data_IF_675360563695
#
_entry.id   IF_675360563695
#
_cell.length_a   1.000
_cell.length_b   1.000
_cell.length_c   1.000
_cell.angle_alpha   90.00
_cell.angle_beta   90.00
_cell.angle_gamma   90.00
#
_symmetry.space_group_name_H-M   'P 1'
#
loop_
_entity.id
_entity.type
_entity.pdbx_description
1 polymer ?
#
# COMPACT_ATOMS: atom_id res chain seq x y z
N UNK A 1 19.08 20.44 8.87
CA UNK A 1 18.81 20.24 7.39
C UNK A 1 20.15 20.39 6.50
N UNK A 2 21.05 21.18 6.74
CA UNK A 2 22.17 21.33 5.67
C UNK A 2 23.27 20.27 5.38
N UNK A 3 23.14 19.27 6.68
CA UNK A 3 23.68 17.92 6.32
C UNK A 3 22.92 17.38 5.32
N UNK A 4 21.74 17.49 5.23
CA UNK A 4 21.46 16.67 3.64
C UNK A 4 21.62 17.60 2.74
N UNK A 5 21.54 18.57 2.12
CA UNK A 5 21.99 18.89 1.10
C UNK A 5 23.42 18.65 0.48
N UNK A 6 23.94 19.01 1.51
CA UNK A 6 25.63 18.31 1.13
C UNK A 6 25.70 16.93 0.32
N UNK A 7 24.64 15.89 1.26
CA UNK A 7 24.59 14.72 0.98
C UNK A 7 23.75 14.34 -0.63
N UNK A 8 22.38 15.18 -0.88
CA UNK A 8 22.20 14.90 -2.09
C UNK A 8 22.81 15.29 -2.85
N UNK A 9 23.73 16.68 -2.83
CA UNK A 9 24.19 17.41 -3.85
C UNK A 9 25.78 16.68 -4.55
N UNK A 10 26.41 15.61 -3.20
CA UNK A 10 27.36 14.67 -3.91
C UNK A 10 26.66 13.12 -4.30
N UNK A 11 25.40 13.06 -3.85
CA UNK A 11 24.78 11.83 -4.23
C UNK A 11 24.66 12.18 -6.39
N UNK A 12 24.06 13.78 -6.17
CA UNK A 12 24.10 14.00 -7.76
C UNK A 12 25.41 13.74 -8.44
N UNK A 13 26.16 14.41 -8.20
CA UNK A 13 27.58 14.06 -8.85
C UNK A 13 28.05 12.87 -8.77
N UNK A 14 27.95 11.78 -8.03
CA UNK A 14 28.10 10.51 -7.85
C UNK A 14 27.53 9.77 -9.41
N UNK A 15 26.37 10.13 -9.02
CA UNK A 15 25.18 9.95 -10.22
C UNK A 15 25.66 10.19 -11.81
N UNK A 16 25.86 11.94 -12.08
CA UNK A 16 26.05 12.40 -12.84
C UNK A 16 27.47 12.18 -13.75
N UNK A 17 28.51 11.40 -12.61
CA UNK A 17 29.98 10.51 -13.07
C UNK A 17 29.39 9.28 -13.44
N UNK A 18 28.18 8.72 -13.33
CA UNK A 18 28.05 6.96 -13.31
C UNK A 18 26.87 6.96 -14.99
N UNK A 19 26.54 8.58 -15.21
CA UNK A 19 25.90 8.73 -16.68
C UNK A 19 27.02 8.95 -17.76
N UNK A 20 28.11 9.36 -17.20
CA UNK A 20 29.28 9.97 -18.08
C UNK A 20 28.88 11.15 -18.63
N UNK A 21 27.92 11.69 -17.92
CA UNK A 21 27.61 13.11 -17.97
C UNK A 21 29.00 14.41 -17.39
N UNK A 22 29.43 13.69 -16.68
CA UNK A 22 31.15 14.02 -16.06
C UNK A 22 32.08 13.32 -16.05
N UNK A 23 33.45 13.78 -16.19
CA UNK A 23 34.18 12.79 -16.07
C UNK A 23 34.86 12.64 -14.66
N UNK A 24 35.24 11.37 -14.38
CA UNK A 24 35.43 10.68 -13.17
C UNK A 24 36.64 11.81 -12.56
N UNK A 25 37.31 12.42 -13.51
CA UNK A 25 38.47 13.25 -12.63
C UNK A 25 38.36 14.30 -12.51
N UNK A 26 37.33 14.75 -12.67
CA UNK A 26 36.54 16.11 -12.14
C UNK A 26 36.20 16.19 -10.79
N UNK A 27 35.74 15.22 -10.07
CA UNK A 27 35.87 15.13 -8.79
C UNK A 27 37.31 15.17 -7.77
N UNK A 28 38.05 13.80 -8.64
CA UNK A 28 39.40 14.27 -7.64
C UNK A 28 40.08 15.68 -8.18
N UNK A 29 39.98 16.20 -9.10
CA UNK A 29 40.78 17.42 -9.50
C UNK A 29 40.07 18.80 -8.66
N UNK A 30 39.00 18.86 -8.28
CA UNK A 30 38.28 19.76 -7.64
C UNK A 30 38.56 19.32 -6.37
N UNK A 31 38.77 18.11 -5.50
CA UNK A 31 38.79 18.01 -4.28
C UNK A 31 40.31 18.14 -3.87
N UNK A 32 41.10 18.56 -4.44
CA UNK A 32 42.79 19.18 -4.57
C UNK A 32 42.60 20.93 -4.07
N UNK A 33 41.97 20.86 -5.47
CA UNK A 33 41.98 22.50 -5.51
C UNK A 33 41.27 23.44 -4.61
N UNK A 34 40.16 22.35 -3.52
CA UNK A 34 38.99 23.86 -2.95
C UNK A 34 39.51 23.53 -1.59
N UNK A 35 39.60 25.03 -1.48
CA UNK A 35 40.12 25.90 0.13
C UNK A 35 38.13 26.02 1.00
N UNK A 36 36.80 25.50 0.01
CA UNK A 36 35.81 25.99 0.93
C UNK A 36 35.16 24.22 1.29
N UNK A 37 35.24 24.46 2.91
CA UNK A 37 34.94 23.12 3.73
C UNK A 37 33.98 22.20 3.32
N UNK A 38 32.61 23.33 2.72
CA UNK A 38 31.31 22.85 1.70
C UNK A 38 31.68 21.98 0.65
N UNK A 39 31.94 22.41 -0.16
CA UNK A 39 32.55 21.89 -0.93
C UNK A 39 33.15 20.90 -1.24
N UNK A 40 34.05 20.01 -0.07
CA UNK A 40 35.24 19.48 0.06
C UNK A 40 34.37 18.23 0.71
N UNK A 41 33.13 18.45 1.55
CA UNK A 41 32.61 17.71 2.25
C UNK A 41 32.01 16.92 0.92
N UNK A 42 31.04 17.71 -0.14
CA UNK A 42 30.36 16.89 -1.36
C UNK A 42 31.40 16.07 -1.61
N UNK A 43 32.46 16.64 -2.41
CA UNK A 43 33.21 15.99 -3.00
C UNK A 43 33.77 14.68 -2.53
N UNK A 44 34.24 14.70 -1.39
CA UNK A 44 34.77 13.44 -0.39
C UNK A 44 33.18 12.30 -0.60
N UNK A 45 31.96 12.74 -0.43
CA UNK A 45 30.91 11.92 -0.26
C UNK A 45 30.74 11.48 -1.76
N UNK A 46 30.45 12.07 -2.93
CA UNK A 46 30.94 11.72 -3.77
C UNK A 46 32.18 11.03 -4.60
N UNK A 47 33.42 11.01 -3.89
CA UNK A 47 34.31 10.18 -3.94
C UNK A 47 33.83 8.98 -3.65
N UNK A 48 33.77 8.71 -2.42
CA UNK A 48 33.23 8.13 -1.69
C UNK A 48 32.05 6.69 -1.98
N UNK A 49 31.15 7.45 -2.70
CA UNK A 49 30.22 6.54 -3.07
C UNK A 49 31.07 5.74 -4.61
N UNK A 50 31.39 6.63 -5.39
CA UNK A 50 31.88 6.26 -6.78
C UNK A 50 33.34 5.45 -6.70
N UNK A 51 33.97 5.32 -5.40
CA UNK A 51 34.99 4.27 -4.69
C UNK A 51 34.58 2.94 -4.79
N UNK A 52 33.56 3.20 -4.13
CA UNK A 52 32.56 1.94 -3.18
C UNK A 52 32.52 0.81 -4.47
N UNK A 53 32.59 -0.85 -3.90
CA UNK A 53 33.04 -1.77 -4.38
C UNK A 53 31.47 -1.75 -5.31
N UNK A 54 31.28 -2.19 -6.61
CA UNK A 54 30.14 -2.22 -7.24
C UNK A 54 29.40 -0.74 -7.37
N UNK A 55 30.48 0.56 -6.73
CA UNK A 55 29.56 1.39 -6.54
C UNK A 55 28.83 1.79 -7.72
N UNK A 56 29.11 2.01 -8.68
CA UNK A 56 27.89 2.34 -10.44
C UNK A 56 26.82 1.58 -10.54
N UNK A 57 27.03 0.18 -10.28
CA UNK A 57 25.40 -0.35 -10.23
C UNK A 57 24.41 0.28 -9.05
N UNK A 58 25.50 0.24 -7.90
CA UNK A 58 24.91 1.04 -6.33
C UNK A 58 23.87 2.29 -6.51
N UNK A 59 24.30 3.47 -7.46
CA UNK A 59 24.18 4.44 -7.64
C UNK A 59 22.77 4.56 -8.50
N UNK A 60 22.51 3.46 -9.76
CA UNK A 60 20.66 3.87 -9.96
C UNK A 60 19.86 3.68 -8.30
N UNK A 61 20.35 3.56 -6.96
CA UNK A 61 19.31 3.89 -5.88
C UNK A 61 19.80 4.50 -5.38
N UNK A 62 20.52 5.34 -5.68
CA UNK A 62 21.38 6.44 -5.00
C UNK A 62 20.26 7.33 -4.46
N UNK A 63 19.05 7.57 -4.76
CA UNK A 63 17.95 8.73 -4.29
C UNK A 63 17.01 8.13 -3.52
N UNK A 64 17.57 7.05 -2.81
CA UNK A 64 16.66 5.49 -2.80
C UNK A 64 15.66 4.60 -3.30
N UNK A 65 14.69 4.01 -3.78
CA UNK A 65 14.31 3.24 -4.28
C UNK A 65 12.68 3.56 -3.53
N UNK A 66 12.43 4.28 -3.00
CA UNK A 66 10.92 4.82 -2.99
C UNK A 66 10.22 4.95 -3.89
N UNK A 67 8.67 4.93 -3.40
CA UNK A 67 7.30 5.49 -4.43
C UNK A 67 7.17 4.71 -5.38
N UNK A 68 7.06 5.13 -6.78
CA UNK A 68 6.22 4.38 -7.86
C UNK A 68 7.33 3.81 -9.08
N UNK A 69 8.88 3.71 -8.61
CA UNK A 69 9.60 3.03 -9.45
C UNK A 69 9.68 1.65 -8.69
N UNK A 70 9.28 1.24 -7.40
CA UNK A 70 9.30 -0.02 -6.57
C UNK A 70 8.72 -1.30 -7.98
N UNK A 71 8.48 -2.63 -7.81
CA UNK A 71 8.12 -3.65 -8.52
C UNK A 71 6.86 -3.32 -7.43
N UNK A 72 5.75 -3.63 -8.24
CA UNK A 72 4.31 -3.71 -7.49
C UNK A 72 3.84 -4.74 -6.50
N UNK A 73 4.67 -5.52 -6.53
CA UNK A 73 5.10 -6.59 -6.09
C UNK A 73 5.70 -6.75 -4.72
N UNK A 74 6.80 -5.57 -5.02
CA UNK A 74 7.64 -5.50 -3.79
C UNK A 74 6.26 -4.38 -2.57
N UNK A 75 5.67 -3.59 -3.29
CA UNK A 75 5.00 -2.59 -2.74
C UNK A 75 3.48 -3.51 -1.68
N UNK A 76 2.80 -4.69 -2.54
CA UNK A 76 1.90 -5.39 -1.87
C UNK A 76 2.74 -6.32 -0.56
N UNK A 77 3.79 -6.76 -1.00
CA UNK A 77 4.19 -7.18 -0.02
C UNK A 77 4.72 -6.18 1.03
N UNK A 78 4.66 -5.05 0.93
CA UNK A 78 5.18 -3.87 2.08
C UNK A 78 3.55 -3.86 2.80
N UNK A 79 2.75 -3.21 2.06
CA UNK A 79 1.65 -3.57 2.63
C UNK A 79 0.82 -4.47 3.77
N UNK A 80 1.35 -5.51 3.10
CA UNK A 80 1.04 -6.49 3.52
C UNK A 80 1.55 -7.15 5.00
N UNK A 81 2.63 -6.84 5.25
CA UNK A 81 3.65 -6.67 6.39
C UNK A 81 3.42 -5.60 6.92
N UNK A 82 2.81 -4.54 6.69
CA UNK A 82 2.06 -3.19 7.37
C UNK A 82 1.02 -3.55 8.56
N UNK A 83 -0.29 -4.54 7.25
CA UNK A 83 -1.04 -4.67 7.82
C UNK A 83 -1.00 -5.42 9.17
N UNK A 84 -0.26 -6.56 9.00
CA UNK A 84 -0.14 -7.86 9.59
C UNK A 84 0.67 -7.24 10.88
N UNK A 85 1.91 -6.36 11.14
CA UNK A 85 2.02 -5.86 12.47
C UNK A 85 1.02 -5.02 12.87
N UNK A 86 -0.09 -4.04 12.22
CA UNK A 86 -0.44 -3.26 13.62
C UNK A 86 -1.97 -4.39 13.85
N UNK A 87 -2.41 -5.26 13.07
CA UNK A 87 -3.14 -6.86 13.71
C UNK A 87 -2.30 -7.42 14.98
N UNK A 88 -1.05 -6.97 14.86
CA UNK A 88 -0.45 -7.55 16.20
C UNK A 88 -0.59 -6.39 17.29
N UNK A 89 -0.12 -4.82 16.85
CA UNK A 89 0.48 -4.08 17.32
C UNK A 89 -0.75 -3.35 17.95
N UNK A 90 -1.60 -3.09 17.51
CA UNK A 90 -3.03 -1.86 17.59
C UNK A 90 -2.50 -0.81 17.24
N UNK A 91 -1.29 -0.53 16.79
CA UNK A 91 -0.66 1.10 16.56
C UNK A 91 -0.84 1.94 15.26
N UNK A 92 -2.03 2.65 15.05
CA UNK A 92 -1.94 3.42 14.46
C UNK A 92 -1.67 3.80 13.55
N UNK A 93 -0.56 4.90 14.57
CA UNK A 93 0.30 5.98 13.93
C UNK A 93 1.94 5.28 13.30
N UNK A 94 1.97 4.17 13.62
CA UNK A 94 3.22 3.50 13.19
C UNK A 94 2.47 2.80 11.71
N UNK A 95 1.82 2.24 11.47
CA UNK A 95 0.52 1.83 10.37
C UNK A 95 0.55 3.33 9.42
N UNK A 96 0.27 4.46 9.72
CA UNK A 96 0.33 5.61 8.87
C UNK A 96 1.75 6.27 8.50
N UNK A 97 2.56 5.70 9.18
CA UNK A 97 3.54 6.36 8.94
C UNK A 97 4.44 5.72 8.09
N UNK A 98 4.67 4.14 8.29
CA UNK A 98 4.69 2.97 7.59
C UNK A 98 4.60 2.93 5.79
N UNK A 99 2.39 3.67 5.84
CA UNK A 99 2.19 3.64 4.55
C UNK A 99 2.49 5.02 3.71
N UNK A 100 2.70 6.59 4.43
CA UNK A 100 3.49 7.30 4.12
C UNK A 100 4.75 7.12 3.29
N UNK A 101 5.31 6.52 3.80
CA UNK A 101 7.11 6.43 3.49
C UNK A 101 7.29 4.87 2.15
N UNK A 102 5.71 4.57 1.92
CA UNK A 102 6.16 3.90 0.70
C UNK A 102 5.46 4.87 -0.35
N UNK A 103 5.04 6.60 -0.74
CA UNK A 103 4.97 7.43 -1.22
C UNK A 103 4.65 7.16 -2.25
N UNK A 104 3.32 5.99 -2.26
CA UNK A 104 2.55 5.84 -3.55
C UNK A 104 0.71 5.70 -3.49
N UNK A 105 0.76 7.08 -3.30
CA UNK A 105 -1.12 7.50 -3.03
C UNK A 105 -2.04 7.00 -3.90
N UNK A 106 -1.70 6.68 -5.28
CA UNK A 106 -2.71 6.26 -6.14
C UNK A 106 -2.70 4.97 -6.45
N UNK A 107 -2.04 4.14 -4.94
CA UNK A 107 -1.71 2.89 -5.06
C UNK A 107 -2.48 2.28 -3.66
N UNK A 108 -2.98 3.21 -2.93
CA UNK A 108 -3.29 3.32 -1.44
C UNK A 108 -4.85 2.03 -1.68
N UNK A 109 -5.43 2.17 -2.83
CA UNK A 109 -6.41 1.41 -2.92
C UNK A 109 -6.32 -0.20 -2.76
N UNK A 110 -4.40 -1.10 -2.75
CA UNK A 110 -4.43 -1.79 -2.60
C UNK A 110 -4.23 -2.46 -1.17
N UNK A 111 -4.11 -1.07 -0.50
CA UNK A 111 -3.87 -1.16 0.53
C UNK A 111 -5.41 -1.75 1.53
N UNK A 112 -6.53 -1.32 1.31
CA UNK A 112 -7.97 -1.23 1.31
C UNK A 112 -8.50 -2.22 0.77
N UNK A 113 -7.88 -2.88 -0.37
CA UNK A 113 -8.02 -4.34 -0.88
C UNK A 113 -7.18 -5.69 0.23
N UNK A 114 -6.24 -5.29 0.34
CA UNK A 114 -5.25 -6.05 1.54
C UNK A 114 -6.23 -6.17 3.11
N UNK A 115 -6.52 -5.23 3.10
CA UNK A 115 -7.38 -5.26 4.67
C UNK A 115 -8.47 -5.84 4.66
N UNK A 116 -9.04 -5.98 3.44
CA UNK A 116 -10.73 -6.37 3.76
C UNK A 116 -10.70 -7.76 3.30
N UNK A 117 -9.56 -8.20 2.73
CA UNK A 117 -9.45 -9.53 2.61
C UNK A 117 -8.31 -10.41 3.30
N UNK A 118 -8.04 -9.30 4.27
CA UNK A 118 -7.23 -10.12 5.55
C UNK A 118 -8.51 -10.50 6.31
N UNK A 119 -9.75 -9.44 6.92
CA UNK A 119 -10.36 -9.73 7.88
C UNK A 119 -11.79 -10.83 7.16
N UNK A 120 -11.84 -11.15 5.83
CA UNK A 120 -12.42 -12.24 5.17
C UNK A 120 -11.25 -13.94 5.57
N UNK A 121 -10.20 -13.72 5.61
CA UNK A 121 -10.00 -14.48 5.82
C UNK A 121 -9.52 -14.97 7.29
N UNK A 122 -9.05 -14.35 8.25
CA UNK A 122 -9.24 -14.04 9.55
C UNK A 122 -10.12 -14.41 10.31
N UNK A 123 -11.81 -14.11 9.66
CA UNK A 123 -13.25 -14.14 10.20
C UNK A 123 -12.97 -13.94 11.78
N UNK A 124 -12.29 -13.38 12.49
CA UNK A 124 -12.49 -12.94 13.77
C UNK A 124 -12.93 -11.45 13.98
N UNK A 125 -13.62 -11.10 15.12
CA UNK A 125 -14.06 -10.53 15.62
C UNK A 125 -13.12 -9.01 15.72
N UNK A 126 -12.18 -9.37 16.55
CA UNK A 126 -10.66 -8.44 16.92
C UNK A 126 -10.17 -8.10 15.63
N UNK A 127 -9.94 -8.94 14.11
CA UNK A 127 -9.30 -8.07 13.41
C UNK A 127 -10.33 -7.52 12.37
N UNK A 128 -11.35 -7.65 12.45
CA UNK A 128 -12.24 -6.89 12.03
C UNK A 128 -12.58 -5.11 13.04
N UNK A 129 -12.33 -5.52 14.18
CA UNK A 129 -12.37 -3.97 14.99
C UNK A 129 -11.23 -3.38 14.49
N UNK A 130 -10.62 -4.01 14.55
CA UNK A 130 -8.85 -3.14 14.10
C UNK A 130 -8.57 -2.95 12.67
N UNK A 131 -9.13 -3.17 11.92
CA UNK A 131 -9.49 -2.77 10.59
C UNK A 131 -9.89 -1.60 9.89
N UNK A 132 -11.26 -1.81 10.85
CA UNK A 132 -12.36 -0.29 10.86
C UNK A 132 -11.79 0.04 11.50
N UNK A 133 -10.83 0.21 12.50
CA UNK A 133 -10.31 1.23 13.43
C UNK A 133 -9.31 2.11 12.27
N UNK A 134 -8.58 1.16 11.83
CA UNK A 134 -7.51 1.97 10.60
C UNK A 134 -7.88 2.44 9.37
N UNK A 135 -9.03 1.32 9.01
CA UNK A 135 -9.34 2.37 7.67
C UNK A 135 -10.05 3.61 8.05
N UNK A 136 -10.92 3.48 9.31
CA UNK A 136 -11.21 5.21 9.62
C UNK A 136 -10.48 5.83 9.51
N UNK A 137 -9.19 5.78 10.63
CA UNK A 137 -7.78 6.52 10.47
C UNK A 137 -7.56 7.00 9.66
N UNK A 138 -7.19 6.19 8.54
CA UNK A 138 -6.76 6.78 7.48
C UNK A 138 -7.78 7.68 6.68
N UNK A 139 -9.08 7.37 6.58
CA UNK A 139 -9.80 8.03 6.18
C UNK A 139 -9.99 9.50 6.55
N UNK A 140 -10.35 9.74 8.33
CA UNK A 140 -10.08 10.67 8.62
C UNK A 140 -9.14 11.51 8.56
N UNK A 141 -7.66 11.21 8.35
CA UNK A 141 -6.91 12.24 8.27
C UNK A 141 -6.40 12.18 6.51
N UNK A 142 -7.21 12.13 5.47
CA UNK A 142 -7.43 11.96 4.78
C UNK A 142 -6.37 11.60 3.53
N UNK A 143 -5.50 10.20 4.29
CA UNK A 143 -4.63 9.67 3.57
C UNK A 143 -4.95 8.65 2.83
N UNK A 144 -5.79 8.10 2.64
CA UNK A 144 -6.85 7.34 1.91
C UNK A 144 -7.48 7.82 1.36
N UNK A 145 -7.71 8.57 0.18
CA UNK A 145 -8.73 9.38 -0.51
C UNK A 145 -10.30 8.51 -0.79
N UNK A 146 -11.24 8.92 -0.73
CA UNK A 146 -12.58 8.63 -0.58
C UNK A 146 -12.41 7.60 -2.48
N UNK A 147 -11.83 8.26 -2.91
CA UNK A 147 -11.55 7.63 -4.46
C UNK A 147 -10.76 5.84 -4.20
N UNK A 148 -9.61 6.19 -3.60
CA UNK A 148 -8.82 5.18 -3.48
C UNK A 148 -9.30 3.66 -2.18
N UNK A 149 -10.52 4.99 -1.48
CA UNK A 149 -11.11 3.91 -0.63
C UNK A 149 -12.63 2.83 -1.28
N UNK A 150 -13.01 3.75 -1.96
CA UNK A 150 -14.34 3.01 -3.08
C UNK A 150 -13.03 1.81 -3.86
N UNK A 151 -12.17 2.25 -4.63
CA UNK A 151 -11.72 1.53 -5.41
C UNK A 151 -11.39 0.35 -4.82
N UNK A 152 -10.62 0.20 -3.54
CA UNK A 152 -10.43 -1.18 -2.82
C UNK A 152 -11.44 -1.96 -2.10
N UNK A 153 -12.39 -1.12 -2.19
CA UNK A 153 -13.97 -1.91 -1.96
C UNK A 153 -14.15 -2.64 -3.16
N UNK A 154 -14.17 -1.96 -4.28
CA UNK A 154 -14.74 -2.51 -6.09
C UNK A 154 -13.87 -3.52 -5.71
N UNK A 155 -12.67 -3.48 -5.90
CA UNK A 155 -11.77 -4.77 -6.06
C UNK A 155 -12.13 -6.17 -5.51
N UNK A 156 -12.53 -5.95 -4.41
CA UNK A 156 -12.94 -7.09 -3.25
C UNK A 156 -14.56 -7.27 -3.76
N UNK A 157 -15.15 -6.54 -4.42
CA UNK A 157 -16.61 -7.20 -5.00
C UNK A 157 -16.74 -8.13 -5.93
N UNK A 158 -15.53 -7.33 -6.61
CA UNK A 158 -15.28 -8.01 -7.84
C UNK A 158 -14.65 -9.56 -7.71
N UNK A 159 -14.07 -9.53 -6.72
CA UNK A 159 -13.14 -11.17 -6.86
C UNK A 159 -13.76 -11.84 -5.83
N UNK A 160 -15.13 -11.49 -4.94
CA UNK A 160 -15.55 -12.24 -4.11
C UNK A 160 -16.02 -13.78 -4.68
N UNK A 161 -16.61 -13.79 -6.14
CA UNK A 161 -16.74 -14.72 -6.15
C UNK A 161 -15.66 -16.25 -6.58
N UNK A 162 -14.03 -15.51 -6.76
CA UNK A 162 -13.13 -16.15 -6.48
C UNK A 162 -12.84 -16.25 -5.04
N UNK A 163 -12.64 -15.32 -4.05
CA UNK A 163 -12.59 -15.63 -2.33
C UNK A 163 -13.37 -16.45 -2.04
N UNK A 164 -14.48 -16.53 -2.08
CA UNK A 164 -15.61 -17.38 -1.81
C UNK A 164 -15.49 -18.60 -1.88
N UNK A 165 -14.51 -19.05 -2.97
CA UNK A 165 -13.89 -20.48 -3.37
C UNK A 165 -13.43 -21.08 -1.88
N UNK A 166 -12.11 -20.20 -1.42
CA UNK A 166 -10.98 -20.72 -0.55
C UNK A 166 -12.25 -20.23 0.43
N UNK A 167 -12.52 -18.94 1.09
CA UNK A 167 -13.69 -19.03 2.01
C UNK A 167 -14.92 -19.32 2.00
N UNK A 168 -15.39 -20.11 2.22
CA UNK A 168 -17.08 -20.49 1.96
C UNK A 168 -18.31 -19.62 3.16
N UNK A 169 -17.75 -19.01 4.20
CA UNK A 169 -18.76 -17.71 4.71
C UNK A 169 -17.93 -16.50 4.41
N UNK A 170 -17.31 -16.30 3.18
CA UNK A 170 -16.69 -14.84 2.64
C UNK A 170 -17.79 -13.14 3.04
N UNK A 171 -19.16 -14.07 1.78
CA UNK A 171 -20.15 -12.83 1.59
C UNK A 171 -20.56 -12.28 3.29
N UNK A 172 -20.71 -13.29 4.33
CA UNK A 172 -21.52 -13.04 5.23
C UNK A 172 -20.63 -12.51 6.43
N UNK A 173 -19.25 -12.37 5.73
CA UNK A 173 -18.03 -11.51 6.81
C UNK A 173 -17.89 -10.08 6.18
N UNK A 174 -17.86 -10.18 4.92
CA UNK A 174 -17.69 -9.24 4.70
C UNK A 174 -19.12 -8.05 4.54
N UNK A 175 -19.98 -8.78 4.44
CA UNK A 175 -21.57 -8.11 5.21
C UNK A 175 -21.53 -7.14 6.42
N UNK A 176 -21.06 -8.36 7.34
CA UNK A 176 -20.71 -7.32 8.61
C UNK A 176 -19.83 -6.77 8.61
N UNK A 177 -18.67 -6.65 8.21
CA UNK A 177 -17.53 -5.99 8.11
C UNK A 177 -18.23 -4.59 7.38
N UNK A 178 -18.87 -4.52 6.26
CA UNK A 178 -19.49 -3.14 5.30
C UNK A 178 -20.79 -2.53 6.43
N UNK A 179 -21.21 -3.41 7.58
CA UNK A 179 -22.27 -2.87 8.57
C UNK A 179 -21.46 -2.12 9.03
N UNK A 180 -20.71 -3.45 9.97
CA UNK A 180 -19.32 -2.10 10.71
C UNK A 180 -19.05 -0.82 10.33
N UNK A 181 -18.23 -0.99 9.16
CA UNK A 181 -17.68 0.41 8.41
C UNK A 181 -18.65 1.60 8.54
N UNK A 182 -19.74 1.14 7.85
CA UNK A 182 -20.96 2.02 7.17
C UNK A 182 -21.26 2.82 8.86
N UNK A 183 -21.91 1.86 10.01
CA UNK A 183 -22.15 2.29 11.26
C UNK A 183 -21.12 3.28 12.14
N UNK A 184 -19.55 3.31 11.75
CA UNK A 184 -18.50 4.14 12.30
C UNK A 184 -18.70 5.22 11.16
N UNK A 185 -19.27 5.40 9.94
CA UNK A 185 -19.71 6.45 9.68
C UNK A 185 -18.76 7.11 8.40
N UNK A 186 -17.37 6.11 8.10
CA UNK A 186 -16.28 6.77 6.83
C UNK A 186 -17.02 6.04 6.12
N UNK A 187 -17.13 5.02 5.56
CA UNK A 187 -17.81 4.50 4.40
C UNK A 187 -18.99 5.31 3.59
N UNK A 188 -19.15 5.51 2.49
CA UNK A 188 -19.58 6.03 2.01
C UNK A 188 -21.11 5.07 1.47
N UNK A 189 -22.59 5.71 1.65
CA UNK A 189 -23.78 4.71 1.46
C UNK A 189 -23.60 3.51 -0.05
N UNK A 190 -22.97 4.48 -1.19
CA UNK A 190 -22.95 4.06 -2.56
C UNK A 190 -21.77 2.47 -2.04
N UNK A 191 -20.91 2.84 -1.39
CA UNK A 191 -19.98 1.43 -1.81
C UNK A 191 -21.10 0.45 -0.86
N UNK A 192 -21.75 0.72 0.30
CA UNK A 192 -22.42 -0.37 0.92
C UNK A 192 -23.64 -0.68 0.04
N UNK A 193 -23.54 0.15 -0.97
CA UNK A 193 -25.21 -0.30 -1.59
C UNK A 193 -24.69 -1.54 -2.72
N UNK A 194 -23.10 -1.05 -3.67
CA UNK A 194 -22.81 -2.26 -4.04
C UNK A 194 -22.10 -2.71 -4.01
N UNK A 195 -22.18 -3.64 -2.91
CA UNK A 195 -22.35 -4.77 -1.88
C UNK A 195 -22.72 -6.12 -2.90
N UNK A 196 -22.22 -7.10 -3.24
CA UNK A 196 -22.58 -8.31 -4.24
C UNK A 196 -23.21 -9.17 -3.08
N UNK A 197 -24.35 -9.64 -3.28
CA UNK A 197 -24.92 -10.85 -2.61
C UNK A 197 -25.04 -12.00 -3.57
N UNK A 198 -24.34 -13.14 -2.31
CA UNK A 198 -24.46 -14.11 -3.10
C UNK A 198 -25.06 -14.81 -3.96
N UNK A 199 -25.65 -14.89 -5.07
CA UNK A 199 -26.85 -15.37 -5.31
C UNK A 199 -27.43 -17.09 -4.84
N UNK A 200 -28.22 -17.33 -3.95
CA UNK A 200 -28.90 -18.11 -3.75
C UNK A 200 -28.73 -19.41 -4.84
N UNK A 201 -27.96 -20.01 -5.55
CA UNK A 201 -28.28 -21.22 -6.25
C UNK A 201 -29.50 -21.71 -5.42
N UNK A 202 -30.86 -21.50 -6.11
CA UNK A 202 -31.90 -22.63 -6.23
C UNK A 202 -31.51 -23.56 -6.63
N UNK A 203 -30.95 -24.51 -5.34
CA UNK A 203 -31.71 -25.92 -6.07
C UNK A 203 -32.79 -25.97 -5.95
N UNK A 204 -33.13 -26.29 -7.22
CA UNK A 204 -34.54 -26.36 -7.49
C UNK A 204 -34.42 -27.88 -7.12
N UNK A 205 -34.90 -28.10 -6.12
CA UNK A 205 -35.78 -29.28 -5.39
C UNK A 205 -36.78 -30.18 -6.74
N UNK A 206 -35.69 -31.53 -7.71
CA UNK A 206 -36.34 -31.74 -8.67
C UNK A 206 -37.76 -32.65 -8.21
N UNK A 207 -38.16 -32.13 -6.91
CA UNK A 207 -40.00 -33.01 -6.43
C UNK A 207 -40.93 -32.31 -7.03
N UNK A 208 -40.70 -30.82 -7.12
CA UNK A 208 -41.85 -30.02 -6.80
C UNK A 208 -42.78 -29.21 -8.50
N UNK A 209 -41.84 -30.09 -9.59
CA UNK A 209 -42.64 -30.00 -11.13
C UNK A 209 -42.99 -28.53 -11.32
N UNK A 210 -42.44 -27.46 -10.91
CA UNK A 210 -42.85 -26.05 -11.02
C UNK A 210 -44.26 -25.77 -10.26
N UNK A 211 -44.94 -26.12 -9.60
CA UNK A 211 -46.36 -25.80 -9.29
C UNK A 211 -46.01 -24.88 -8.23
N UNK A 212 -46.66 -23.67 -8.91
CA UNK A 212 -46.99 -22.34 -7.50
C UNK A 212 -48.03 -22.95 -6.50
N UNK A 213 -47.34 -22.99 -5.41
CA UNK A 213 -48.12 -23.13 -3.97
C UNK A 213 -49.52 -21.87 -4.54
N UNK A 214 -51.04 -22.54 -4.48
CA UNK A 214 -51.90 -21.56 -4.18
C UNK A 214 -52.13 -21.56 -2.66
N UNK A 215 -51.92 -20.40 -2.05
CA UNK A 215 -52.09 -19.64 -0.75
C UNK A 215 -53.63 -20.03 -0.21
N UNK A 216 -53.82 -20.91 -0.10
CA UNK A 216 -55.27 -20.92 1.03
C UNK A 216 -55.77 -20.09 1.69
N UNK A 217 -56.53 -19.68 1.74
CA UNK A 217 -57.16 -18.89 2.50
C UNK A 217 -57.29 -19.24 4.15
#
# INVERSE_FOLDING_TARGET
>A
MVQSLLCVLGNFLARAVADDCVPPKYVQLNLEETDCPLTKQTLQHASTLLSMKHGLVRLDNVWGMGGGMRPVKYLVKKIQMLLKEYLCSGDVNEAIRCLRDLEVPHFHHELVYEAVVMVIEDMGDMAMELMCKLLRALDASVIVTPEQMKRGFDRVFQDMPDICIDVPPAYTVLEKFIGKCSGVGFLSPDIAKAMPTRGRKRFVSEGDGGRLKEDAY
#
